data_IF_507821586853
#
_entry.id   IF_507821586853
#
_cell.length_a   1.000
_cell.length_b   1.000
_cell.length_c   1.000
_cell.angle_alpha   90.00
_cell.angle_beta   90.00
_cell.angle_gamma   90.00
#
_symmetry.space_group_name_H-M   'P 1'
#
loop_
_entity.id
_entity.type
_entity.pdbx_description
1 polymer ?
#
# COMPACT_ATOMS: atom_id res chain seq x y z
N UNK A 1 11.08 -73.70 15.84
CA UNK A 1 10.12 -72.98 15.32
C UNK A 1 10.94 -72.63 14.06
N UNK A 2 9.56 -72.54 12.72
CA UNK A 2 10.49 -72.69 11.42
C UNK A 2 10.55 -71.82 11.04
N UNK A 3 11.71 -71.75 10.22
CA UNK A 3 12.49 -70.49 8.99
C UNK A 3 11.16 -70.18 8.26
N UNK A 4 10.21 -70.42 7.89
CA UNK A 4 9.49 -69.71 6.67
C UNK A 4 8.46 -68.62 7.82
N UNK A 5 8.51 -69.04 9.04
CA UNK A 5 7.33 -68.22 9.59
C UNK A 5 8.17 -66.80 10.31
N UNK A 6 9.20 -67.14 10.44
CA UNK A 6 10.17 -65.50 10.37
C UNK A 6 10.62 -64.78 9.01
N UNK A 7 10.17 -65.96 7.98
CA UNK A 7 10.42 -64.75 6.83
C UNK A 7 9.19 -64.06 6.45
N UNK A 8 8.05 -64.91 6.24
CA UNK A 8 6.62 -64.42 6.32
C UNK A 8 6.69 -63.39 7.21
N UNK A 9 6.50 -63.20 8.03
CA UNK A 9 6.70 -62.29 9.21
C UNK A 9 7.86 -60.91 8.66
N UNK A 10 8.52 -61.02 8.51
CA UNK A 10 9.59 -60.04 7.53
C UNK A 10 9.12 -59.74 6.25
N UNK A 11 8.73 -60.02 5.62
CA UNK A 11 7.86 -60.12 4.31
C UNK A 11 6.68 -58.85 4.60
N UNK A 12 5.66 -59.33 5.35
CA UNK A 12 4.75 -58.68 5.92
C UNK A 12 5.21 -57.52 6.32
N UNK A 13 6.14 -57.14 7.08
CA UNK A 13 6.45 -55.78 7.85
C UNK A 13 7.17 -54.96 6.92
N UNK A 14 7.69 -55.46 5.83
CA UNK A 14 8.79 -54.68 4.87
C UNK A 14 7.27 -54.11 3.73
N UNK A 15 6.36 -55.17 3.63
CA UNK A 15 4.93 -54.69 3.13
C UNK A 15 4.54 -53.52 3.95
N UNK A 16 4.18 -53.24 4.94
CA UNK A 16 3.49 -52.87 5.85
C UNK A 16 4.37 -51.22 5.85
N UNK A 17 5.80 -51.57 6.31
CA UNK A 17 6.25 -50.34 6.26
C UNK A 17 6.88 -49.75 4.62
N UNK A 18 6.40 -50.42 3.67
CA UNK A 18 6.34 -49.73 2.07
C UNK A 18 5.22 -48.50 1.86
N UNK A 19 4.13 -49.36 2.53
CA UNK A 19 3.18 -48.46 2.93
C UNK A 19 2.64 -47.47 3.75
N UNK A 20 3.58 -47.48 4.86
CA UNK A 20 3.48 -46.18 5.57
C UNK A 20 4.60 -45.13 5.42
N UNK A 21 5.33 -45.35 4.75
CA UNK A 21 6.31 -44.81 3.66
C UNK A 21 5.74 -44.10 2.63
N UNK A 22 4.88 -44.45 1.70
CA UNK A 22 3.89 -43.45 1.02
C UNK A 22 2.89 -43.20 1.66
N UNK A 23 2.07 -43.67 2.75
CA UNK A 23 1.46 -42.48 3.25
C UNK A 23 2.22 -41.42 3.99
N UNK A 24 3.62 -41.22 4.55
CA UNK A 24 3.96 -39.81 5.14
C UNK A 24 4.58 -39.22 3.80
N UNK A 25 4.92 -39.60 3.22
CA UNK A 25 4.88 -38.54 1.55
C UNK A 25 3.99 -38.08 1.19
N UNK A 26 2.78 -39.07 0.77
CA UNK A 26 1.65 -38.20 1.29
C UNK A 26 1.50 -37.18 1.69
N UNK A 27 1.02 -37.30 3.01
CA UNK A 27 1.31 -36.27 4.29
C UNK A 27 2.49 -35.25 4.38
N UNK A 28 3.56 -35.62 3.79
CA UNK A 28 4.59 -34.74 3.67
C UNK A 28 4.46 -33.61 2.82
N UNK A 29 3.45 -34.18 1.05
CA UNK A 29 3.69 -33.01 -0.21
C UNK A 29 2.01 -32.55 0.47
N UNK A 30 1.03 -33.28 1.05
CA UNK A 30 0.07 -32.05 1.47
C UNK A 30 0.14 -31.03 2.58
N UNK A 31 1.10 -31.73 3.36
CA UNK A 31 1.32 -30.31 4.11
C UNK A 31 1.94 -29.36 3.71
N UNK A 32 3.37 -29.99 2.67
CA UNK A 32 3.70 -28.65 1.88
C UNK A 32 2.51 -27.87 1.16
N UNK A 33 1.82 -28.60 -0.04
CA UNK A 33 0.70 -27.47 -0.17
C UNK A 33 0.38 -26.38 0.48
N UNK A 34 -0.41 -27.02 1.91
CA UNK A 34 -1.21 -26.48 2.76
C UNK A 34 -0.34 -25.25 3.08
N UNK A 35 1.01 -25.61 3.74
CA UNK A 35 1.81 -24.17 3.87
C UNK A 35 2.19 -23.53 3.08
N UNK A 36 2.54 -23.59 1.66
CA UNK A 36 2.47 -22.51 0.60
C UNK A 36 1.09 -21.86 0.26
N UNK A 37 -0.25 -22.96 0.34
CA UNK A 37 -1.07 -21.93 0.07
C UNK A 37 -1.58 -20.97 1.28
N UNK A 38 -1.04 -21.05 2.51
CA UNK A 38 -1.13 -20.58 3.82
C UNK A 38 -0.38 -18.79 3.38
N UNK A 39 0.76 -19.40 3.24
CA UNK A 39 2.16 -18.23 2.85
C UNK A 39 1.63 -17.48 1.71
N UNK A 40 0.92 -17.99 0.76
CA UNK A 40 0.34 -17.22 -0.46
C UNK A 40 -0.73 -15.96 0.23
N UNK A 41 -1.99 -16.46 0.61
CA UNK A 41 -2.82 -16.43 1.49
C UNK A 41 -2.58 -14.65 2.24
N UNK A 42 -1.07 -15.18 3.06
CA UNK A 42 -0.90 -14.23 4.03
C UNK A 42 -0.53 -13.40 2.78
N UNK A 43 0.62 -13.29 2.07
CA UNK A 43 1.38 -12.65 1.10
C UNK A 43 0.56 -11.53 0.98
N UNK A 44 -0.67 -12.23 -0.11
CA UNK A 44 -1.47 -11.37 -0.81
C UNK A 44 -2.84 -10.92 0.39
N UNK A 45 -3.02 -10.82 1.60
CA UNK A 45 -3.28 -10.11 2.87
C UNK A 45 -2.64 -9.18 2.77
N UNK A 46 -1.54 -9.04 3.62
CA UNK A 46 -0.23 -8.20 3.82
C UNK A 46 0.29 -7.12 2.85
N UNK A 47 0.26 -7.67 1.67
CA UNK A 47 0.51 -6.79 0.05
C UNK A 47 -0.81 -5.85 0.40
N UNK A 48 -2.27 -6.54 0.14
CA UNK A 48 -3.07 -5.52 -0.11
C UNK A 48 -3.51 -4.72 1.14
N UNK A 49 -3.02 -5.06 2.55
CA UNK A 49 -3.05 -4.21 3.48
C UNK A 49 -2.10 -3.25 3.31
N UNK A 50 -1.22 -3.44 2.72
CA UNK A 50 0.13 -2.06 2.79
C UNK A 50 -0.52 -1.50 1.82
N UNK A 51 -0.59 -1.78 0.44
CA UNK A 51 -1.25 -1.15 -0.93
C UNK A 51 -2.53 -0.24 -0.30
N UNK A 52 -3.18 -0.28 0.57
CA UNK A 52 -4.60 0.27 0.72
C UNK A 52 -3.95 1.37 1.80
N UNK A 53 -3.07 0.80 2.41
CA UNK A 53 -2.51 2.20 3.82
C UNK A 53 -1.46 3.15 3.05
N UNK A 54 -0.37 2.75 2.39
CA UNK A 54 0.27 3.98 1.28
C UNK A 54 -0.77 4.29 0.45
N UNK A 55 -1.95 4.02 -0.36
CA UNK A 55 -2.70 4.70 -0.62
C UNK A 55 -3.69 5.45 -0.41
N UNK A 56 -4.13 5.16 0.30
CA UNK A 56 -4.62 6.40 1.46
C UNK A 56 -3.61 7.48 2.21
N UNK A 57 -2.64 7.18 2.88
CA UNK A 57 -1.47 8.48 3.07
C UNK A 57 -0.89 8.97 1.99
N UNK A 58 -0.93 8.39 0.46
CA UNK A 58 -0.69 9.48 -0.48
C UNK A 58 -1.92 9.95 -1.12
N UNK A 59 -2.57 9.49 -1.01
CA UNK A 59 -3.67 10.46 -1.37
C UNK A 59 -4.80 11.41 -0.71
N UNK A 60 -4.30 11.04 0.90
CA UNK A 60 -4.54 12.32 1.83
C UNK A 60 -3.44 13.13 1.49
N UNK A 61 -2.46 12.86 1.73
CA UNK A 61 -1.06 14.21 1.31
C UNK A 61 -1.17 14.97 -0.04
N UNK A 62 -1.56 14.35 -1.23
CA UNK A 62 -1.72 14.95 -2.41
C UNK A 62 -3.21 16.03 -1.95
N UNK A 63 -3.94 15.33 -1.20
CA UNK A 63 -5.55 15.86 -1.52
C UNK A 63 -5.15 17.42 -0.60
N UNK A 64 -4.54 16.97 0.51
CA UNK A 64 -4.52 18.13 2.25
C UNK A 64 -3.42 19.05 0.66
N UNK A 65 -2.65 19.11 0.23
CA UNK A 65 -1.46 20.05 -0.58
C UNK A 65 -2.11 20.30 -1.56
N UNK A 66 -2.73 20.10 -2.31
CA UNK A 66 -4.13 20.80 -3.46
C UNK A 66 -5.11 21.94 -2.36
N UNK A 67 -5.52 20.84 -1.50
CA UNK A 67 -6.46 21.73 -1.06
C UNK A 67 -6.01 23.31 -0.30
N UNK A 68 -4.62 23.00 -0.12
CA UNK A 68 -4.02 24.25 0.71
C UNK A 68 -3.68 25.13 -0.45
N UNK A 69 -3.14 24.71 -1.42
CA UNK A 69 -2.88 25.44 -2.57
C UNK A 69 -4.02 26.12 -3.50
N UNK A 70 -5.27 25.60 -3.61
CA UNK A 70 -6.54 25.82 -3.73
C UNK A 70 -6.83 27.22 -3.34
N UNK A 71 -7.29 26.86 -1.39
CA UNK A 71 -7.20 28.18 -0.59
C UNK A 71 -6.38 29.06 -0.98
N UNK A 72 -4.72 28.90 -1.04
CA UNK A 72 -4.04 30.27 -0.95
C UNK A 72 -4.82 30.79 -1.88
N UNK A 73 -4.45 30.27 -3.19
CA UNK A 73 -4.95 31.04 -4.35
C UNK A 73 -6.09 31.52 -4.56
N UNK A 74 -7.61 31.06 -3.88
CA UNK A 74 -8.76 31.81 -3.54
C UNK A 74 -8.90 32.68 -2.67
N UNK A 75 -7.89 32.79 -1.58
CA UNK A 75 -7.72 34.06 -0.78
C UNK A 75 -7.07 35.24 -1.43
N UNK A 76 -5.98 35.05 -2.07
CA UNK A 76 -5.45 35.54 -3.58
C UNK A 76 -6.46 36.50 -4.35
N UNK A 77 -7.18 35.79 -4.70
CA UNK A 77 -8.31 36.63 -5.89
C UNK A 77 -9.24 37.38 -5.40
N UNK A 78 -9.68 36.73 -4.19
CA UNK A 78 -10.69 37.54 -3.11
C UNK A 78 -10.00 38.67 -2.90
N UNK A 79 -8.76 38.92 -2.44
CA UNK A 79 -7.85 40.22 -1.94
C UNK A 79 -8.00 41.11 -3.13
N UNK A 80 -7.24 40.04 -4.52
CA UNK A 80 -7.58 41.16 -5.19
C UNK A 80 -8.59 41.57 -5.81
N UNK A 81 -9.76 41.17 -5.52
CA UNK A 81 -11.73 42.20 -6.06
C UNK A 81 -11.35 42.70 -4.89
N UNK A 82 -10.79 43.17 -3.91
CA UNK A 82 -11.28 43.91 -2.94
C UNK A 82 -10.28 45.32 -3.07
N UNK A 83 -10.97 46.39 -3.13
CA UNK A 83 -10.27 47.74 -3.56
C UNK A 83 -9.26 48.16 -2.73
N UNK A 84 -9.33 47.72 -1.41
CA UNK A 84 -8.59 48.06 -0.20
C UNK A 84 -7.23 47.32 -0.21
N UNK A 85 -7.41 45.94 -0.15
CA UNK A 85 -6.70 44.86 -0.30
C UNK A 85 -6.35 44.77 -1.48
N UNK A 86 -6.22 45.01 -2.70
CA UNK A 86 -5.69 44.85 -4.26
C UNK A 86 -4.98 46.08 -4.10
N UNK A 87 -4.44 47.39 -2.97
CA UNK A 87 -3.83 48.02 -3.79
C UNK A 87 -2.43 47.91 -3.45
N UNK A 88 -2.31 46.53 -1.99
CA UNK A 88 -1.35 46.23 -0.97
C UNK A 88 0.18 45.70 -2.28
N UNK A 89 0.94 45.67 -1.39
CA UNK A 89 2.32 45.16 -2.16
C UNK A 89 2.50 44.17 -2.24
N UNK A 90 2.80 42.96 -3.36
CA UNK A 90 2.92 41.59 -3.87
C UNK A 90 3.72 41.07 -2.16
N UNK A 91 4.35 42.10 -1.73
CA UNK A 91 5.02 41.33 -0.40
C UNK A 91 4.03 40.98 0.79
N UNK A 92 2.78 41.44 1.04
CA UNK A 92 1.83 41.99 1.42
C UNK A 92 1.19 41.07 1.93
N UNK A 93 0.61 40.14 0.09
CA UNK A 93 -0.20 39.99 -0.16
C UNK A 93 -0.11 38.22 -0.24
N UNK A 94 1.80 37.96 -0.75
CA UNK A 94 2.44 37.03 -0.47
C UNK A 94 2.18 36.39 1.00
N UNK A 95 2.32 37.76 2.33
CA UNK A 95 2.40 37.18 3.63
C UNK A 95 1.01 36.13 3.86
N UNK A 96 -0.27 37.22 3.47
CA UNK A 96 -1.23 37.23 3.75
C UNK A 96 -2.17 35.43 3.08
N UNK A 97 -1.45 35.39 2.20
CA UNK A 97 -2.07 34.36 1.69
C UNK A 97 -0.63 32.64 1.30
N UNK A 98 0.44 33.10 1.73
CA UNK A 98 1.46 31.82 2.01
C UNK A 98 1.67 31.49 0.57
N UNK A 99 1.68 32.50 -0.30
CA UNK A 99 2.01 32.07 -1.85
C UNK A 99 3.09 33.07 -1.77
N UNK A 100 4.15 32.86 -3.15
CA UNK A 100 5.09 33.58 -3.09
C UNK A 100 5.01 34.67 -3.60
N UNK A 101 5.89 36.08 -3.52
CA UNK A 101 5.75 36.72 -4.68
C UNK A 101 5.62 37.09 -5.55
N UNK A 102 6.59 35.72 -6.39
CA UNK A 102 6.38 35.26 -7.89
C UNK A 102 4.69 34.96 -8.50
N UNK A 103 3.97 34.38 -7.15
CA UNK A 103 3.05 33.63 -7.75
C UNK A 103 1.90 34.64 -7.52
N UNK A 104 1.81 35.78 -6.92
CA UNK A 104 0.91 37.08 -6.56
C UNK A 104 1.15 37.83 -7.64
N UNK A 105 2.75 38.06 -8.06
CA UNK A 105 2.70 39.13 -9.42
C UNK A 105 2.52 38.49 -10.55
N UNK A 106 2.26 37.19 -10.52
CA UNK A 106 1.63 36.53 -11.77
C UNK A 106 0.34 36.30 -11.95
N UNK A 107 -0.99 35.90 -10.97
CA UNK A 107 -1.91 35.97 -11.15
C UNK A 107 -2.60 37.63 -11.15
N UNK A 108 -1.69 38.81 -10.27
CA UNK A 108 -1.98 40.38 -10.76
C UNK A 108 -2.07 40.33 -12.73
N UNK A 109 -0.96 39.98 -12.96
CA UNK A 109 -0.49 40.25 -14.23
C UNK A 109 -1.57 39.37 -15.58
N UNK A 110 -1.95 38.39 -14.80
CA UNK A 110 -3.23 37.31 -15.14
C UNK A 110 -4.44 38.13 -15.84
N UNK A 111 -4.50 38.98 -14.44
CA UNK A 111 -6.23 39.68 -14.25
C UNK A 111 -5.98 41.08 -15.26
N UNK A 112 -4.82 41.45 -15.46
CA UNK A 112 -4.78 42.60 -15.79
C UNK A 112 -4.42 42.67 -17.84
N UNK A 113 -5.11 41.70 -18.17
CA UNK A 113 -5.03 40.76 -19.66
C UNK A 113 -6.39 41.17 -19.84
#
# INVERSE_FOLDING_TARGET
MSMPELKDAKDALEDLSAKDEAREIARLREKARLDMDSIMANAKKEGRAEGLAEGEAKGRAEGEAKGRAEQSLLLLKKLLSDAVTSALSNAHLAELTGLTEAEVARERAERSK
#
